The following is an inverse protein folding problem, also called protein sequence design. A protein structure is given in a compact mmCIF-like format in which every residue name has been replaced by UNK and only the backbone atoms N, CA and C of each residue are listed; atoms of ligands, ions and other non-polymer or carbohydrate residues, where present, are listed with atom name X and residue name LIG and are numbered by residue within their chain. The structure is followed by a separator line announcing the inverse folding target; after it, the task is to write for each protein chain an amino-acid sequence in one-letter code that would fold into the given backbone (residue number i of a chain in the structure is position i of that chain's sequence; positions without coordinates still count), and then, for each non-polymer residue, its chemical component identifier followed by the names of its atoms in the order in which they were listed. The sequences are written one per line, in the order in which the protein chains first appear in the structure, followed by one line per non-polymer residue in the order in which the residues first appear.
data_IF_691700439540
#
_entry.id   IF_691700439540
#
_cell.length_a   1.000
_cell.length_b   1.000
_cell.length_c   1.000
_cell.angle_alpha   90.00
_cell.angle_beta   90.00
_cell.angle_gamma   90.00
#
_symmetry.space_group_name_H-M   'P 1'
#
loop_
_entity.id
_entity.type
_entity.pdbx_description
1 polymer ?
#
# COMPACT_ATOMS: atom_id res chain seq x y z
N UNK A 1 -32.78 -24.66 -15.14
CA UNK A 1 -31.71 -24.48 -14.76
C UNK A 1 -31.82 -22.84 -14.10
N UNK A 2 -32.01 -22.24 -12.99
CA UNK A 2 -32.26 -20.48 -12.71
C UNK A 2 -31.52 -19.82 -12.36
N UNK A 3 -31.54 -18.56 -12.91
CA UNK A 3 -30.20 -17.76 -12.86
C UNK A 3 -30.53 -17.14 -11.69
N UNK A 4 -29.87 -16.69 -11.14
CA UNK A 4 -30.06 -15.52 -9.62
C UNK A 4 -28.75 -14.97 -9.37
N UNK A 5 -29.16 -13.34 -9.47
CA UNK A 5 -28.35 -12.58 -8.25
C UNK A 5 -29.03 -12.46 -7.10
N UNK A 6 -27.46 -11.45 -6.22
CA UNK A 6 -27.68 -11.95 -5.21
C UNK A 6 -27.26 -9.98 -4.70
N UNK A 7 -28.53 -9.38 -4.28
CA UNK A 7 -28.57 -7.71 -3.99
C UNK A 7 -28.24 -8.10 -2.19
N UNK A 8 -27.47 -6.91 -1.43
CA UNK A 8 -27.47 -6.41 -0.47
C UNK A 8 -27.64 -5.25 -0.39
N UNK A 9 -28.87 -4.74 0.58
CA UNK A 9 -29.33 -3.81 1.23
C UNK A 9 -29.13 -3.68 2.44
N UNK A 10 -28.26 -2.66 3.31
CA UNK A 10 -27.77 -3.05 4.77
C UNK A 10 -27.41 -4.18 5.33
N UNK A 11 -27.97 -4.80 6.10
CA UNK A 11 -27.94 -6.62 6.62
C UNK A 11 -28.59 -7.55 6.07
N UNK A 12 -29.24 -7.17 5.13
CA UNK A 12 -30.25 -8.20 4.66
C UNK A 12 -29.46 -8.57 3.19
N UNK A 13 -29.55 -9.85 2.85
CA UNK A 13 -29.44 -10.30 1.45
C UNK A 13 -30.42 -11.26 1.02
N UNK A 14 -30.73 -10.92 -0.31
CA UNK A 14 -31.83 -11.00 -1.00
C UNK A 14 -31.13 -11.63 -2.42
N UNK A 15 -31.33 -12.99 -2.33
CA UNK A 15 -31.52 -13.95 -3.94
C UNK A 15 -32.70 -13.29 -4.79
N UNK A 16 -32.70 -12.47 -6.10
CA UNK A 16 -33.53 -12.12 -7.22
C UNK A 16 -33.10 -13.00 -7.97
N UNK A 17 -34.39 -13.89 -8.90
CA UNK A 17 -34.68 -14.40 -9.88
C UNK A 17 -34.26 -14.01 -11.10
N UNK A 18 -33.24 -13.62 -11.88
CA UNK A 18 -33.12 -13.31 -13.31
C UNK A 18 -33.61 -14.21 -14.14
N UNK A 19 -34.09 -13.37 -15.33
CA UNK A 19 -34.53 -13.82 -16.01
C UNK A 19 -33.59 -13.66 -17.40
N UNK A 20 -33.24 -14.79 -17.97
CA UNK A 20 -32.15 -14.97 -18.83
C UNK A 20 -31.68 -13.58 -20.18
N UNK A 21 -33.02 -13.04 -20.16
CA UNK A 21 -33.43 -12.45 -21.74
C UNK A 21 -32.78 -11.00 -21.17
N UNK A 22 -32.97 -10.29 -20.28
CA UNK A 22 -33.23 -9.13 -19.81
C UNK A 22 -32.50 -8.70 -18.35
N UNK A 23 -31.39 -9.82 -18.50
CA UNK A 23 -30.40 -9.50 -16.97
C UNK A 23 -30.25 -8.28 -16.51
N UNK A 24 -29.08 -7.44 -17.83
CA UNK A 24 -28.59 -6.19 -17.49
C UNK A 24 -29.52 -5.12 -17.36
N UNK A 25 -30.61 -4.77 -17.48
CA UNK A 25 -31.11 -3.79 -17.53
C UNK A 25 -32.12 -4.01 -16.11
N UNK A 26 -32.38 -5.18 -15.64
CA UNK A 26 -32.81 -5.63 -14.35
C UNK A 26 -31.77 -5.09 -13.21
N UNK A 27 -30.68 -5.83 -13.58
CA UNK A 27 -29.87 -5.17 -12.50
C UNK A 27 -29.33 -4.07 -12.39
N UNK A 28 -29.75 -3.37 -13.45
CA UNK A 28 -29.38 -1.83 -13.34
C UNK A 28 -30.53 -0.52 -12.92
N UNK A 29 -31.33 -1.17 -12.96
CA UNK A 29 -32.80 -0.95 -12.18
C UNK A 29 -32.75 -1.30 -10.69
N UNK A 30 -32.37 -2.10 -10.11
CA UNK A 30 -31.90 -2.88 -8.79
C UNK A 30 -30.74 -2.01 -8.35
N UNK A 31 -29.99 -1.61 -9.02
CA UNK A 31 -28.57 -0.60 -8.56
C UNK A 31 -29.38 0.99 -8.66
N UNK A 32 -30.34 1.56 -9.20
CA UNK A 32 -30.65 2.87 -9.15
C UNK A 32 -31.74 2.52 -7.32
N UNK A 33 -32.01 1.48 -7.24
CA UNK A 33 -32.88 1.48 -6.16
C UNK A 33 -32.42 1.64 -4.37
N UNK A 34 -30.68 1.49 -4.98
CA UNK A 34 -29.67 1.70 -3.86
C UNK A 34 -29.52 -0.02 -3.70
N UNK A 35 -29.66 -0.93 -3.97
CA UNK A 35 -29.03 -2.34 -3.91
C UNK A 35 -27.64 -2.28 -4.66
N UNK A 36 -26.90 -3.23 -3.86
CA UNK A 36 -25.40 -3.62 -3.88
C UNK A 36 -25.51 -5.14 -4.58
N UNK A 37 -24.73 -5.03 -5.74
CA UNK A 37 -24.68 -6.18 -6.41
C UNK A 37 -23.50 -7.10 -5.71
N UNK A 38 -23.59 -8.20 -5.15
CA UNK A 38 -22.49 -8.78 -4.86
C UNK A 38 -22.27 -10.15 -5.71
N UNK A 39 -22.65 -11.03 -6.45
CA UNK A 39 -22.49 -11.98 -7.09
C UNK A 39 -23.93 -11.75 -8.56
N UNK A 40 -23.09 -11.78 -9.83
CA UNK A 40 -24.55 -11.39 -10.80
C UNK A 40 -25.19 -12.32 -11.17
N UNK A 41 -24.22 -13.39 -11.49
CA UNK A 41 -25.14 -14.75 -11.99
C UNK A 41 -24.62 -16.30 -10.74
N UNK A 42 -25.48 -16.68 -10.63
CA UNK A 42 -25.37 -17.83 -9.48
C UNK A 42 -26.35 -18.73 -10.28
N UNK A 43 -25.82 -19.69 -11.02
CA UNK A 43 -27.48 -21.13 -11.23
C UNK A 43 -27.40 -22.06 -9.98
N UNK A 44 -28.47 -21.78 -9.94
CA UNK A 44 -28.99 -22.75 -8.43
C UNK A 44 -30.36 -23.10 -8.88
N UNK A 45 -30.67 -24.55 -8.30
CA UNK A 45 -32.57 -25.02 -8.15
C UNK A 45 -33.43 -24.08 -7.27
N UNK A 46 -33.04 -23.50 -6.14
CA UNK A 46 -33.80 -22.58 -5.42
C UNK A 46 -33.02 -21.17 -4.69
N UNK A 47 -33.78 -20.33 -3.89
CA UNK A 47 -33.08 -19.59 -3.56
C UNK A 47 -32.15 -19.50 -2.19
N UNK A 48 -32.54 -20.70 -1.36
CA UNK A 48 -31.67 -21.24 -0.71
C UNK A 48 -30.37 -21.33 -0.65
N UNK A 49 -30.49 -22.36 -2.25
CA UNK A 49 -29.43 -22.66 -2.48
C UNK A 49 -28.21 -21.80 -3.19
N UNK A 50 -29.06 -20.64 -4.09
CA UNK A 50 -28.62 -19.44 -4.86
C UNK A 50 -27.23 -18.83 -3.19
N UNK A 51 -28.01 -18.35 -1.96
CA UNK A 51 -27.57 -17.95 -1.42
C UNK A 51 -26.28 -18.69 -0.52
N UNK A 52 -26.39 -20.14 0.02
CA UNK A 52 -25.20 -21.15 0.16
C UNK A 52 -24.60 -20.54 -0.79
N UNK A 53 -24.28 -20.97 -2.20
CA UNK A 53 -23.40 -20.52 -3.26
C UNK A 53 -22.54 -19.31 -3.46
N UNK A 54 -23.21 -18.42 -3.32
CA UNK A 54 -22.68 -17.07 -3.31
C UNK A 54 -21.95 -16.60 -2.39
N UNK A 55 -22.43 -17.41 -0.84
CA UNK A 55 -21.46 -17.00 0.73
C UNK A 55 -20.32 -17.75 0.56
N UNK A 56 -19.84 -19.50 -0.71
CA UNK A 56 -19.13 -19.92 -0.61
C UNK A 56 -18.43 -19.29 -1.91
N UNK A 57 -18.57 -18.89 -3.19
CA UNK A 57 -17.92 -18.19 -3.99
C UNK A 57 -17.45 -16.73 -3.44
N UNK A 58 -18.08 -16.07 -2.42
CA UNK A 58 -17.69 -14.98 -1.72
C UNK A 58 -16.14 -15.37 -0.88
N UNK A 59 -16.39 -16.23 -0.37
CA UNK A 59 -15.36 -16.69 0.58
C UNK A 59 -14.26 -17.47 -0.27
N UNK A 60 -14.50 -18.16 -1.33
CA UNK A 60 -13.20 -18.34 -2.32
C UNK A 60 -12.91 -17.00 -3.37
N UNK A 61 -13.39 -16.41 -3.23
CA UNK A 61 -12.94 -14.57 -3.89
C UNK A 61 -12.21 -14.18 -2.58
N UNK A 62 -12.73 -14.09 -1.34
CA UNK A 62 -11.70 -13.49 -0.39
C UNK A 62 -10.80 -14.11 -0.05
N UNK A 63 -11.14 -15.35 -0.04
CA UNK A 63 -9.30 -15.99 0.09
C UNK A 63 -8.29 -15.79 -1.49
N UNK A 64 -9.14 -16.06 -3.06
CA UNK A 64 -8.29 -15.95 -4.05
C UNK A 64 -7.74 -14.38 -4.22
N UNK A 65 -7.98 -13.49 -3.46
CA UNK A 65 -7.90 -12.25 -2.95
C UNK A 65 -6.81 -11.98 -2.23
N UNK A 66 -6.26 -12.75 -1.53
CA UNK A 66 -5.24 -13.84 -0.50
C UNK A 66 -3.82 -14.03 -1.23
N UNK A 67 -3.14 -14.07 -2.49
CA UNK A 67 -1.57 -13.92 -2.82
C UNK A 67 -1.37 -13.40 -3.52
N UNK A 68 -1.39 -12.11 -3.77
CA UNK A 68 -0.08 -11.14 -4.01
C UNK A 68 0.77 -10.76 -3.17
N UNK A 69 1.87 -11.63 -2.71
CA UNK A 69 2.74 -11.45 -2.22
C UNK A 69 3.46 -10.77 -3.28
N UNK A 70 4.08 -9.18 -3.05
CA UNK A 70 4.54 -8.41 -4.08
C UNK A 70 6.23 -9.23 -3.76
N UNK A 71 6.33 -9.80 -4.59
CA UNK A 71 8.23 -10.42 -4.63
C UNK A 71 8.84 -9.19 -4.69
N UNK A 72 8.84 -7.89 -4.12
CA UNK A 72 9.65 -6.64 -3.99
C UNK A 72 9.48 -6.37 -2.32
N UNK A 73 9.17 -7.42 -1.75
CA UNK A 73 9.05 -7.41 -0.28
C UNK A 73 10.13 -6.84 0.24
N UNK A 74 11.44 -7.42 -0.35
CA UNK A 74 12.84 -7.54 -0.13
C UNK A 74 13.30 -6.46 -0.12
N UNK A 75 13.20 -5.48 -1.15
CA UNK A 75 13.25 -4.10 -1.33
C UNK A 75 13.20 -3.08 -0.90
N UNK A 76 11.90 -3.53 -0.49
CA UNK A 76 11.22 -2.49 0.81
C UNK A 76 11.78 -2.55 2.10
N UNK A 77 12.13 -3.83 1.93
CA UNK A 77 13.16 -3.75 3.80
C UNK A 77 14.70 -3.60 3.67
N UNK A 78 15.49 -3.65 2.49
CA UNK A 78 16.47 -2.94 2.67
C UNK A 78 16.30 -1.57 2.42
N UNK A 79 15.45 -0.93 1.84
CA UNK A 79 15.36 0.88 1.66
C UNK A 79 14.82 0.99 3.34
N UNK A 80 13.57 0.43 3.90
CA UNK A 80 13.48 0.56 5.71
C UNK A 80 14.81 0.73 6.52
N UNK A 81 15.45 -0.24 6.04
CA UNK A 81 16.56 -0.56 6.92
C UNK A 81 17.70 1.02 6.47
N UNK A 82 18.01 1.10 5.11
CA UNK A 82 19.11 2.30 4.85
C UNK A 82 18.03 3.38 5.10
N UNK A 83 17.40 3.52 5.37
CA UNK A 83 16.29 4.62 6.23
C UNK A 83 16.47 4.45 7.34
N UNK A 84 16.54 3.89 8.17
CA UNK A 84 17.08 3.60 9.32
C UNK A 84 18.17 4.44 10.21
N UNK A 85 18.89 3.18 9.48
CA UNK A 85 20.82 3.81 9.57
C UNK A 85 20.95 5.75 8.88
N UNK A 86 20.15 5.88 8.22
CA UNK A 86 20.26 7.18 7.30
C UNK A 86 19.95 8.34 8.99
N UNK A 87 18.67 8.16 9.15
CA UNK A 87 18.26 8.49 10.12
C UNK A 87 19.09 8.61 11.61
N UNK A 88 19.48 7.65 11.72
CA UNK A 88 20.71 7.32 12.76
C UNK A 88 21.59 8.21 12.60
N UNK A 89 22.20 8.58 11.19
CA UNK A 89 23.48 9.19 11.03
C UNK A 89 23.30 10.79 10.86
N UNK A 90 21.96 10.91 10.86
CA UNK A 90 21.37 12.33 10.87
C UNK A 90 22.08 13.12 12.23
N UNK A 91 21.46 12.09 13.61
CA UNK A 91 21.53 12.51 14.76
C UNK A 91 22.97 12.48 15.47
N UNK A 92 23.48 11.11 15.30
CA UNK A 92 25.22 11.27 14.77
C UNK A 92 25.91 12.28 14.41
N UNK A 93 25.47 13.05 13.38
CA UNK A 93 26.27 13.98 12.40
C UNK A 93 26.01 15.27 13.49
N UNK A 94 24.36 15.70 13.75
CA UNK A 94 23.94 16.91 14.78
C UNK A 94 24.93 17.26 15.89
N UNK A 95 24.91 15.21 16.70
CA UNK A 95 25.71 15.63 17.84
C UNK A 95 26.97 16.09 17.82
N UNK A 96 27.74 15.77 16.77
CA UNK A 96 29.16 15.71 16.45
C UNK A 96 29.51 16.97 16.17
N UNK A 97 28.41 17.84 15.51
CA UNK A 97 28.31 19.40 14.89
C UNK A 97 28.44 20.21 16.63
N UNK A 98 27.44 19.99 17.41
CA UNK A 98 27.24 20.24 19.12
C UNK A 98 28.59 20.07 19.47
N UNK A 99 28.53 19.12 19.42
CA UNK A 99 29.94 18.63 20.52
C UNK A 99 31.05 19.48 19.98
N UNK A 100 31.36 19.59 18.67
CA UNK A 100 32.94 20.43 17.96
C UNK A 100 32.63 22.03 18.17
N UNK A 101 31.64 22.32 18.39
CA UNK A 101 31.19 23.85 18.59
C UNK A 101 31.24 24.22 20.16
N UNK A 102 31.19 23.52 20.91
CA UNK A 102 31.06 24.02 22.22
C UNK A 102 32.43 23.59 23.30
N UNK A 103 33.56 22.64 22.23
CA UNK A 103 34.56 22.08 22.59
C UNK A 103 35.54 23.52 22.38
N UNK A 104 35.19 23.81 21.30
CA UNK A 104 35.88 24.83 20.34
C UNK A 104 35.76 26.23 20.82
N UNK A 105 34.53 26.84 21.73
CA UNK A 105 34.12 27.45 22.69
C UNK A 105 35.23 28.01 23.66
N UNK A 106 35.59 26.96 24.40
CA UNK A 106 36.34 26.58 25.60
C UNK A 106 37.55 27.38 25.34
N UNK A 107 37.94 27.06 23.77
CA UNK A 107 39.98 27.02 23.64
C UNK A 107 40.31 28.20 22.80
N UNK A 108 39.17 28.52 22.61
CA UNK A 108 39.26 29.66 20.79
C UNK A 108 38.24 30.82 21.13
N UNK A 109 37.94 31.52 22.03
CA UNK A 109 37.45 32.62 22.33
C UNK A 109 36.85 33.85 21.02
N UNK A 110 37.79 33.71 19.92
CA UNK A 110 37.75 34.57 19.14
C UNK A 110 38.20 33.88 17.25
N UNK A 111 38.18 33.02 17.29
CA UNK A 111 38.20 32.27 15.32
C UNK A 111 37.18 31.52 15.16
N UNK A 112 36.18 32.49 14.62
CA UNK A 112 35.27 31.47 14.23
C UNK A 112 35.61 30.48 12.82
N UNK A 113 36.80 30.91 12.18
CA UNK A 113 36.89 30.09 11.45
C UNK A 113 37.50 28.32 11.83
N UNK A 114 38.06 28.26 13.22
CA UNK A 114 38.39 26.96 13.85
C UNK A 114 37.04 26.57 14.10
N UNK A 115 35.44 27.13 14.97
CA UNK A 115 34.65 26.53 15.21
C UNK A 115 33.92 25.76 13.52
N UNK A 116 34.10 26.31 12.47
CA UNK A 116 33.16 26.09 11.42
C UNK A 116 34.01 24.57 11.50
N UNK A 117 35.84 24.75 11.26
CA UNK A 117 36.37 23.42 10.77
C UNK A 117 36.06 22.31 11.96
N UNK A 118 35.81 22.61 13.37
CA UNK A 118 35.59 21.98 14.30
C UNK A 118 33.69 20.86 13.65
N UNK A 119 33.24 21.50 13.03
CA UNK A 119 31.95 21.09 12.66
C UNK A 119 31.99 20.24 11.61
N UNK A 120 32.89 20.64 10.51
CA UNK A 120 33.07 19.63 8.83
C UNK A 120 32.57 18.22 9.49
N UNK A 121 33.82 17.66 10.01
CA UNK A 121 33.03 16.01 10.37
C UNK A 121 31.58 15.79 10.38
N UNK A 122 30.97 15.87 11.50
CA UNK A 122 29.97 15.99 11.48
C UNK A 122 28.81 16.27 10.67
N UNK A 123 29.02 17.77 10.02
CA UNK A 123 28.42 18.08 8.64
C UNK A 123 28.18 16.50 7.66
N UNK A 124 29.97 16.25 7.45
CA UNK A 124 29.62 15.48 6.57
C UNK A 124 29.06 13.80 6.70
N UNK A 125 28.66 13.19 8.33
CA UNK A 125 28.15 12.67 8.52
C UNK A 125 26.41 12.73 8.41
N UNK A 126 26.03 13.67 8.90
CA UNK A 126 24.87 14.60 8.85
C UNK A 126 24.44 14.40 7.41
N UNK A 127 24.89 14.57 6.17
CA UNK A 127 24.92 15.00 5.07
C UNK A 127 25.00 13.44 4.82
N UNK A 128 25.29 12.62 4.66
CA UNK A 128 25.75 11.36 4.47
C UNK A 128 24.05 10.60 4.63
N UNK A 129 23.80 10.93 5.93
CA UNK A 129 22.72 10.30 6.33
C UNK A 129 21.20 10.95 5.48
N UNK A 130 21.01 12.19 5.29
CA UNK A 130 20.27 12.68 4.75
C UNK A 130 19.96 12.06 3.25
N UNK A 131 21.21 11.83 2.98
CA UNK A 131 21.35 11.24 1.35
C UNK A 131 21.01 9.36 1.50
N UNK A 132 21.52 9.09 2.62
CA UNK A 132 20.51 7.65 2.68
C UNK A 132 19.38 7.58 2.50
N UNK A 133 18.39 8.39 3.65
CA UNK A 133 17.23 8.68 3.74
C UNK A 133 16.37 9.27 2.31
N UNK A 134 17.49 9.55 1.51
CA UNK A 134 16.71 10.01 0.05
C UNK A 134 16.79 8.25 -0.89
N UNK A 135 17.82 7.62 -0.21
CA UNK A 135 18.12 6.79 -1.04
C UNK A 135 16.87 5.71 -0.85
N UNK A 136 16.95 5.75 0.61
CA UNK A 136 15.69 4.91 0.90
C UNK A 136 14.21 4.95 -0.05
N UNK A 137 13.91 6.54 0.07
CA UNK A 137 12.93 7.02 -0.38
C UNK A 137 12.60 6.51 -2.32
N UNK A 138 13.85 7.38 -2.22
CA UNK A 138 13.85 6.41 -4.15
C UNK A 138 13.50 4.90 -3.94
N UNK A 139 14.45 3.87 -3.38
CA UNK A 139 13.98 2.64 -3.39
C UNK A 139 12.39 2.12 -3.13
N UNK A 140 11.89 2.52 -1.95
CA UNK A 140 10.55 2.46 -1.69
C UNK A 140 9.81 3.20 -3.50
N UNK A 141 10.07 3.86 -3.82
CA UNK A 141 9.04 4.91 -4.96
C UNK A 141 9.68 3.78 -5.75
N UNK A 142 10.72 3.44 -6.42
CA UNK A 142 10.80 2.40 -7.64
C UNK A 142 9.61 1.01 -7.10
N UNK A 143 10.05 0.69 -5.86
CA UNK A 143 9.53 -0.45 -5.75
C UNK A 143 7.51 -0.13 -5.68
N UNK A 144 7.11 0.50 -5.30
CA UNK A 144 5.80 1.14 -5.38
C UNK A 144 5.44 1.46 -6.68
N UNK A 145 6.03 2.16 -7.86
CA UNK A 145 5.76 1.54 -9.24
C UNK A 145 6.28 0.62 -10.03
N UNK A 146 6.72 -0.16 -9.79
CA UNK A 146 7.00 -1.56 -10.05
C UNK A 146 5.81 -2.47 -10.16
N UNK A 147 5.67 -2.61 -8.68
CA UNK A 147 4.07 -2.82 -8.17
C UNK A 147 2.69 -2.44 -8.78
N UNK A 148 2.60 -1.55 -9.08
CA UNK A 148 1.57 -0.56 -9.44
C UNK A 148 1.54 -1.15 -11.53
N UNK A 149 2.90 -1.33 -12.09
CA UNK A 149 3.18 -1.24 -13.28
C UNK A 149 2.54 -2.84 -13.48
N UNK A 150 2.71 -3.89 -12.33
CA UNK A 150 2.84 -5.05 -12.07
C UNK A 150 1.12 -5.05 -12.33
N UNK A 151 0.64 -4.62 -11.74
CA UNK A 151 -0.91 -4.94 -11.88
C UNK A 151 -1.90 -3.96 -12.72
N UNK A 152 -1.76 -2.93 -13.15
CA UNK A 152 -1.78 -2.35 -14.68
C UNK A 152 -1.94 -3.59 -15.69
N UNK A 153 -0.62 -4.63 -15.53
CA UNK A 153 -0.20 -5.11 -16.45
C UNK A 153 -1.39 -6.53 -16.32
N UNK A 154 -1.54 -6.61 -15.23
CA UNK A 154 -2.23 -8.13 -14.72
C UNK A 154 -3.84 -7.52 -15.35
N UNK A 155 -4.32 -6.56 -14.99
CA UNK A 155 -5.83 -5.63 -15.18
C UNK A 155 -5.75 -5.87 -17.05
N UNK A 156 -4.88 -5.12 -17.72
CA UNK A 156 -5.03 -5.31 -19.04
C UNK A 156 -5.09 -6.94 -19.91
N UNK A 157 -4.31 -7.96 -18.89
CA UNK A 157 -4.54 -9.12 -19.32
C UNK A 157 -6.15 -9.58 -19.15
N UNK A 158 -6.75 -8.87 -18.54
CA UNK A 158 -7.94 -10.02 -18.07
C UNK A 158 -8.21 -10.96 -16.52
N UNK A 159 -6.74 -10.86 -16.27
CA UNK A 159 -6.54 -11.71 -15.08
C UNK A 159 -6.78 -10.62 -13.65
#
# INVERSE_FOLDING_TARGET
MSCFAILEKSDIQIAVKLNKVDAESELEALRLEGYKVIVEQVDAEDSSDALLKAKQLQQTTATAKMDYQSKYKTGLVVGKIIGVIGWLMVIVGLENMLAGSVQSMDQYIWSYGIMFSAMLPGFGIFLSGLFSVAASQVIKATVDNADNTHRIYLHLKGE
#
